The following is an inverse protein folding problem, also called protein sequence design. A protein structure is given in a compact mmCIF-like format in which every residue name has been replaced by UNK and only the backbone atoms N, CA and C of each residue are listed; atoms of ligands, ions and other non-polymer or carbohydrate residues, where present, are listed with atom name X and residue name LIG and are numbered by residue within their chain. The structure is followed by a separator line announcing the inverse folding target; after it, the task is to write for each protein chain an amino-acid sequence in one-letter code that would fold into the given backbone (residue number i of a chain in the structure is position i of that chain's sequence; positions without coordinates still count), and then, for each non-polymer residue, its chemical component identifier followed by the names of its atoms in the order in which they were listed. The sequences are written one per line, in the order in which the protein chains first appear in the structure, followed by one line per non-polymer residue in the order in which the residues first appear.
data_IF_718003740493
#
_entry.id   IF_718003740493
#
_cell.length_a   1.000
_cell.length_b   1.000
_cell.length_c   1.000
_cell.angle_alpha   90.00
_cell.angle_beta   90.00
_cell.angle_gamma   90.00
#
_symmetry.space_group_name_H-M   'P 1'
#
loop_
_entity.id
_entity.type
_entity.pdbx_description
1 polymer ?
#
# COMPACT_ATOMS: atom_id res chain seq x y z
N UNK A 1 37.17 -67.94 -5.81
CA UNK A 1 36.40 -67.05 -6.30
C UNK A 1 36.47 -65.92 -5.10
N UNK A 2 36.69 -66.33 -3.75
CA UNK A 2 36.55 -65.33 -2.70
C UNK A 2 37.23 -64.35 -3.13
N UNK A 3 38.96 -64.02 -3.21
CA UNK A 3 39.75 -63.17 -2.96
C UNK A 3 39.37 -61.94 -4.19
N UNK A 4 38.63 -62.32 -5.23
CA UNK A 4 38.46 -61.38 -6.41
C UNK A 4 37.08 -60.55 -5.84
N UNK A 5 36.45 -61.59 -5.57
CA UNK A 5 35.03 -60.95 -5.05
C UNK A 5 35.33 -59.76 -3.87
N UNK A 6 36.20 -60.30 -3.16
CA UNK A 6 36.28 -59.11 -2.07
C UNK A 6 36.96 -57.90 -2.60
N UNK A 7 38.06 -58.26 -3.41
CA UNK A 7 38.92 -57.20 -4.28
C UNK A 7 37.78 -55.84 -4.49
N UNK A 8 36.80 -56.51 -5.36
CA UNK A 8 35.25 -55.95 -5.90
C UNK A 8 34.95 -54.89 -4.73
N UNK A 9 34.45 -55.38 -3.77
CA UNK A 9 33.75 -55.05 -2.98
C UNK A 9 34.64 -53.88 -2.49
N UNK A 10 35.65 -53.54 -2.13
CA UNK A 10 36.50 -52.78 -1.69
C UNK A 10 37.11 -51.30 -3.02
N UNK A 11 36.79 -52.09 -3.96
CA UNK A 11 36.97 -51.43 -5.04
C UNK A 11 35.90 -50.26 -5.13
N UNK A 12 34.52 -51.14 -5.13
CA UNK A 12 33.13 -50.36 -4.95
C UNK A 12 32.72 -49.91 -3.82
N UNK A 13 33.21 -50.14 -2.89
CA UNK A 13 33.56 -49.04 -1.33
C UNK A 13 34.49 -47.82 -1.29
N UNK A 14 35.53 -47.75 -2.16
CA UNK A 14 36.15 -46.49 -2.36
C UNK A 14 35.78 -45.86 -3.28
N UNK A 15 35.79 -45.99 -4.27
CA UNK A 15 34.48 -45.51 -5.33
C UNK A 15 33.40 -44.97 -4.70
N UNK A 16 32.72 -45.47 -4.23
CA UNK A 16 31.30 -44.75 -3.61
C UNK A 16 32.34 -43.95 -2.44
N UNK A 17 32.83 -44.10 -1.41
CA UNK A 17 33.46 -43.06 -0.74
C UNK A 17 33.80 -41.73 -1.42
N UNK A 18 34.51 -42.19 -2.52
CA UNK A 18 35.31 -40.69 -3.26
C UNK A 18 33.87 -40.10 -4.24
N UNK A 19 32.97 -40.81 -4.57
CA UNK A 19 31.82 -40.36 -4.75
C UNK A 19 31.00 -39.41 -4.12
N UNK A 20 30.73 -40.36 -2.90
CA UNK A 20 30.42 -39.23 -1.97
C UNK A 20 30.83 -38.09 -0.95
N UNK A 21 32.27 -37.99 -1.38
CA UNK A 21 33.35 -36.47 -0.86
C UNK A 21 32.88 -35.66 -2.39
N UNK A 22 33.22 -35.98 -2.80
CA UNK A 22 33.22 -35.42 -4.46
C UNK A 22 31.91 -34.90 -4.46
N UNK A 23 30.59 -35.96 -4.46
CA UNK A 23 29.65 -34.85 -5.12
C UNK A 23 28.80 -34.27 -3.62
N UNK A 24 29.28 -34.26 -2.26
CA UNK A 24 29.20 -33.03 -1.33
C UNK A 24 29.86 -32.14 -1.57
N UNK A 25 31.26 -31.80 -2.14
CA UNK A 25 31.82 -30.93 -2.19
C UNK A 25 31.70 -29.97 -3.15
N UNK A 26 31.00 -30.46 -4.93
CA UNK A 26 30.51 -30.37 -5.39
C UNK A 26 29.13 -29.44 -5.50
N UNK A 27 28.23 -30.22 -4.84
CA UNK A 27 27.01 -30.25 -4.43
C UNK A 27 26.72 -29.05 -3.11
N UNK A 28 27.83 -28.64 -2.40
CA UNK A 28 27.45 -27.75 -1.26
C UNK A 28 27.55 -26.42 -1.57
N UNK A 29 26.63 -25.77 -1.17
CA UNK A 29 26.33 -24.23 -1.44
C UNK A 29 27.53 -23.20 -1.25
N UNK A 30 28.14 -22.43 -2.55
CA UNK A 30 28.70 -22.18 -2.41
C UNK A 30 28.66 -20.43 -2.22
N UNK A 31 27.72 -20.22 -2.34
CA UNK A 31 27.46 -18.22 -2.65
C UNK A 31 25.99 -18.34 -3.05
N UNK A 32 25.49 -17.19 -2.35
CA UNK A 32 24.04 -16.25 -2.79
C UNK A 32 24.31 -15.44 -3.61
N UNK A 33 23.87 -14.98 -4.49
CA UNK A 33 23.38 -13.99 -5.13
C UNK A 33 22.13 -13.26 -4.63
N UNK A 34 21.77 -12.19 -4.25
CA UNK A 34 20.87 -11.30 -4.16
C UNK A 34 20.47 -10.30 -4.94
N UNK A 35 19.35 -10.88 -6.00
CA UNK A 35 19.53 -9.82 -7.44
C UNK A 35 17.98 -9.09 -6.74
N UNK A 36 17.79 -7.46 -7.60
CA UNK A 36 17.53 -6.61 -7.38
C UNK A 36 17.21 -5.57 -8.75
N UNK A 37 16.18 -5.30 -8.69
CA UNK A 37 15.70 -4.12 -9.55
C UNK A 37 16.39 -2.63 -8.61
N UNK A 38 16.02 -1.37 -9.75
CA UNK A 38 16.64 -0.45 -9.04
C UNK A 38 15.72 -0.37 -7.84
N UNK A 39 16.56 -0.24 -6.17
CA UNK A 39 15.79 0.08 -5.02
C UNK A 39 16.36 1.50 -4.24
N UNK A 40 15.84 1.70 -3.50
CA UNK A 40 16.05 2.71 -2.34
C UNK A 40 18.07 2.22 -1.61
N UNK A 41 18.64 3.38 -0.95
CA UNK A 41 19.88 3.13 -0.46
C UNK A 41 19.43 2.25 0.89
N UNK A 42 18.03 1.87 1.19
CA UNK A 42 17.99 1.44 2.63
C UNK A 42 17.56 0.26 1.72
N UNK A 43 16.90 0.03 1.09
CA UNK A 43 16.74 -1.91 0.15
C UNK A 43 17.95 -1.92 -0.08
N UNK A 44 18.78 -1.47 -0.79
CA UNK A 44 20.31 -1.92 -0.65
C UNK A 44 21.11 -2.43 -0.12
N UNK A 45 20.89 -1.53 1.27
CA UNK A 45 22.18 -1.77 2.89
C UNK A 45 20.94 -3.46 3.43
N UNK A 46 19.92 -3.58 3.30
CA UNK A 46 18.86 -4.46 3.46
C UNK A 46 18.95 -5.79 2.60
N UNK A 47 19.39 -5.95 1.36
CA UNK A 47 19.67 -6.80 0.54
C UNK A 47 20.99 -7.26 1.00
N UNK A 48 22.10 -6.26 1.41
CA UNK A 48 23.26 -6.83 1.22
C UNK A 48 23.08 -8.10 2.85
N UNK A 49 22.54 -7.36 3.85
CA UNK A 49 22.18 -7.65 5.22
C UNK A 49 21.83 -8.89 4.40
N UNK A 50 20.80 -9.47 4.07
CA UNK A 50 20.18 -10.64 3.61
C UNK A 50 21.25 -11.84 2.93
N UNK A 51 22.02 -11.09 2.60
CA UNK A 51 22.84 -12.02 1.45
C UNK A 51 23.84 -12.32 2.50
N UNK A 52 24.29 -11.85 3.11
CA UNK A 52 25.30 -11.70 4.37
C UNK A 52 24.71 -13.09 5.64
N UNK A 53 23.82 -12.31 5.82
CA UNK A 53 23.15 -13.46 6.61
C UNK A 53 22.40 -14.80 6.11
N UNK A 54 22.60 -15.38 5.17
CA UNK A 54 22.30 -16.33 4.38
C UNK A 54 23.67 -17.09 4.11
N UNK A 55 24.40 -16.12 3.89
CA UNK A 55 26.22 -16.84 3.34
C UNK A 55 26.43 -17.58 4.92
N UNK A 56 26.21 -16.91 6.21
CA UNK A 56 26.71 -17.34 7.63
C UNK A 56 25.97 -18.12 7.71
N UNK A 57 24.50 -18.34 7.30
CA UNK A 57 23.77 -19.33 7.89
C UNK A 57 24.05 -20.69 7.34
N UNK A 58 24.14 -20.80 5.77
CA UNK A 58 23.91 -21.55 5.33
C UNK A 58 25.13 -22.42 3.87
N UNK A 59 26.24 -21.17 4.03
CA UNK A 59 26.98 -21.72 3.26
C UNK A 59 27.68 -23.25 3.74
N UNK A 60 28.32 -23.63 2.68
CA UNK A 60 28.95 -25.27 2.84
C UNK A 60 27.51 -26.26 2.86
N UNK A 61 26.71 -26.06 3.29
CA UNK A 61 25.19 -26.75 3.65
C UNK A 61 25.09 -27.59 2.23
N UNK A 62 23.97 -28.81 2.41
CA UNK A 62 23.92 -29.35 0.73
C UNK A 62 22.81 -28.77 0.02
N UNK A 63 23.55 -28.38 -1.35
CA UNK A 63 22.72 -27.37 -1.87
C UNK A 63 21.50 -28.15 -2.72
N UNK A 64 21.15 -29.38 -2.99
CA UNK A 64 20.46 -30.20 -2.82
C UNK A 64 19.25 -30.60 -2.29
N UNK A 65 19.39 -30.21 -0.83
CA UNK A 65 18.31 -30.37 0.20
C UNK A 65 18.26 -28.78 0.89
N UNK A 66 18.77 -27.96 0.16
CA UNK A 66 18.58 -26.36 0.86
C UNK A 66 16.85 -26.26 0.79
N UNK A 67 16.22 -25.86 1.24
CA UNK A 67 15.38 -25.28 1.41
C UNK A 67 14.48 -24.09 1.11
N UNK A 68 13.89 -23.82 0.04
CA UNK A 68 13.54 -22.33 0.15
C UNK A 68 13.09 -21.59 1.28
N UNK A 69 12.50 -22.06 2.13
CA UNK A 69 11.60 -21.33 3.51
C UNK A 69 12.52 -20.79 4.08
N UNK A 70 14.09 -21.01 4.02
CA UNK A 70 14.94 -20.26 4.57
C UNK A 70 15.16 -18.94 4.42
N UNK A 71 15.38 -18.91 2.93
CA UNK A 71 15.22 -17.48 2.17
C UNK A 71 13.64 -16.86 2.54
N UNK A 72 13.18 -17.14 2.82
CA UNK A 72 11.70 -16.35 3.11
C UNK A 72 11.84 -15.62 4.17
N UNK A 73 12.37 -16.99 5.32
CA UNK A 73 12.39 -16.51 6.66
C UNK A 73 13.63 -15.55 6.90
N UNK A 74 15.11 -15.32 6.27
CA UNK A 74 15.72 -14.24 6.48
C UNK A 74 15.52 -13.44 6.06
N UNK A 75 14.83 -12.86 4.40
CA UNK A 75 14.28 -11.69 3.97
C UNK A 75 12.79 -11.12 5.37
N UNK A 76 11.86 -11.83 5.37
CA UNK A 76 11.19 -11.55 6.60
C UNK A 76 11.68 -10.98 7.60
N UNK A 77 12.91 -12.14 8.40
CA UNK A 77 13.47 -11.28 9.55
C UNK A 77 14.21 -9.71 9.09
N UNK A 78 14.93 -9.45 7.93
CA UNK A 78 16.29 -8.74 8.22
C UNK A 78 15.43 -7.49 7.35
N UNK A 79 14.38 -7.62 6.47
CA UNK A 79 13.68 -6.92 5.43
C UNK A 79 12.32 -6.29 6.21
N UNK A 80 11.62 -7.19 7.04
CA UNK A 80 11.12 -6.40 7.66
C UNK A 80 10.00 -6.71 6.74
N UNK A 81 8.38 -5.87 6.80
CA UNK A 81 7.61 -5.64 5.48
C UNK A 81 7.92 -5.11 4.25
N UNK A 82 8.73 -4.32 4.20
CA UNK A 82 9.73 -3.92 2.92
C UNK A 82 10.58 -4.59 1.64
N UNK A 83 11.26 -5.93 2.27
CA UNK A 83 11.18 -6.78 0.88
C UNK A 83 10.31 -7.59 0.87
N UNK A 84 10.13 -8.12 -0.30
CA UNK A 84 9.47 -9.11 -1.19
C UNK A 84 10.00 -10.16 -1.85
N UNK A 85 10.33 -11.30 -1.27
CA UNK A 85 11.02 -12.64 -2.48
C UNK A 85 10.22 -12.27 -3.53
N UNK A 86 10.53 -12.56 -4.68
CA UNK A 86 9.98 -12.49 -5.99
C UNK A 86 10.34 -13.78 -6.36
N UNK A 87 11.99 -14.33 -6.41
CA UNK A 87 12.25 -15.65 -7.11
C UNK A 87 12.98 -16.23 -5.93
N UNK A 88 13.25 -17.70 -5.95
CA UNK A 88 14.10 -18.07 -5.16
C UNK A 88 14.96 -19.49 -6.71
N UNK A 89 16.11 -18.79 -6.84
CA UNK A 89 16.37 -20.15 -7.98
C UNK A 89 18.21 -21.08 -7.34
N UNK A 90 17.56 -22.01 -7.93
CA UNK A 90 18.55 -23.05 -7.97
C UNK A 90 19.96 -23.29 -8.75
N UNK A 91 20.40 -22.04 -9.08
CA UNK A 91 22.01 -22.03 -10.20
C UNK A 91 22.92 -23.32 -9.90
N UNK A 92 22.90 -24.39 -10.89
CA UNK A 92 23.45 -25.49 -11.17
C UNK A 92 24.98 -25.22 -10.97
N UNK A 93 26.23 -25.54 -10.59
CA UNK A 93 25.92 -26.57 -9.49
C UNK A 93 25.84 -26.45 -8.01
N UNK A 94 26.05 -24.97 -7.72
CA UNK A 94 26.08 -25.03 -6.08
C UNK A 94 25.72 -23.27 -5.90
N UNK A 95 25.39 -22.42 -6.44
CA UNK A 95 24.73 -20.95 -6.59
C UNK A 95 22.87 -21.22 -6.00
N UNK A 96 22.44 -20.48 -5.08
CA UNK A 96 21.36 -19.82 -4.98
C UNK A 96 21.08 -18.69 -5.48
N UNK A 97 20.24 -18.39 -6.01
CA UNK A 97 20.23 -16.75 -6.46
C UNK A 97 18.52 -16.56 -6.19
N UNK A 98 18.60 -15.75 -5.02
CA UNK A 98 17.02 -14.95 -4.44
C UNK A 98 16.86 -13.45 -4.82
N UNK A 99 16.16 -13.25 -5.74
CA UNK A 99 15.37 -12.12 -6.78
C UNK A 99 14.52 -11.29 -5.37
N UNK A 100 14.47 -10.30 -4.81
CA UNK A 100 13.77 -9.38 -4.22
C UNK A 100 13.65 -8.04 -4.89
N UNK A 101 12.26 -7.51 -4.26
CA UNK A 101 11.72 -6.42 -4.50
C UNK A 101 11.33 -5.39 -3.25
N UNK A 102 11.47 -4.25 -3.36
CA UNK A 102 11.00 -2.90 -2.40
C UNK A 102 9.55 -3.04 -2.53
N UNK A 103 9.12 -3.13 -1.55
CA UNK A 103 7.73 -2.40 -1.27
C UNK A 103 7.73 -1.19 -1.05
N UNK A 104 6.80 -0.14 -1.12
CA UNK A 104 6.65 0.71 -1.22
C UNK A 104 5.74 1.45 -0.34
N UNK A 105 5.68 2.10 0.60
CA UNK A 105 4.79 2.91 1.54
C UNK A 105 3.72 3.34 0.77
N UNK A 106 2.52 3.22 1.08
CA UNK A 106 1.30 3.86 0.67
C UNK A 106 0.49 4.65 1.51
N UNK A 107 0.16 4.45 2.70
CA UNK A 107 -0.52 4.91 3.82
C UNK A 107 -0.10 4.47 5.11
N UNK A 108 -0.31 5.00 5.94
CA UNK A 108 -0.50 4.87 7.43
C UNK A 108 -1.40 5.01 8.09
N UNK A 109 -1.77 4.01 8.72
CA UNK A 109 -3.60 4.14 9.43
C UNK A 109 -3.36 4.17 10.95
N UNK A 110 -3.97 5.12 11.34
CA UNK A 110 -3.88 4.83 13.24
C UNK A 110 -4.85 4.28 13.27
N UNK A 111 -4.40 3.74 14.58
CA UNK A 111 -5.33 3.32 15.40
C UNK A 111 -4.81 2.95 17.11
N UNK A 112 -5.46 2.59 18.26
CA UNK A 112 -5.03 2.88 19.29
C UNK A 112 -3.84 3.07 20.04
N UNK A 113 -3.38 4.64 19.39
CA UNK A 113 -2.29 5.23 19.62
C UNK A 113 -0.71 4.35 18.37
N UNK A 114 -0.83 3.59 17.84
CA UNK A 114 0.04 2.75 16.93
C UNK A 114 -0.17 3.43 15.36
N UNK A 115 0.76 3.42 15.17
CA UNK A 115 0.88 3.59 13.42
C UNK A 115 1.22 2.12 12.90
N UNK A 116 0.13 2.12 11.91
CA UNK A 116 0.32 1.06 10.92
C UNK A 116 0.77 1.38 9.25
N UNK A 117 1.95 1.10 8.78
CA UNK A 117 2.49 1.51 7.97
C UNK A 117 2.02 0.36 6.48
N UNK A 118 1.36 0.53 5.75
CA UNK A 118 0.58 0.05 4.48
C UNK A 118 1.43 -0.20 3.06
N UNK A 119 1.72 -0.91 2.54
CA UNK A 119 1.94 -1.24 1.22
C UNK A 119 1.09 -1.13 0.27
N UNK A 120 1.50 -0.71 -0.61
CA UNK A 120 0.89 -1.01 -1.74
C UNK A 120 0.21 -1.50 -2.37
N UNK A 121 0.54 -3.07 -2.24
CA UNK A 121 -0.22 -4.41 -2.62
C UNK A 121 -0.86 -3.97 -0.79
N UNK A 122 -1.08 -3.90 0.08
CA UNK A 122 -1.79 -4.14 0.86
C UNK A 122 -1.29 -4.81 2.07
N UNK A 123 -0.04 -4.69 2.28
CA UNK A 123 0.80 -5.80 3.34
C UNK A 123 1.12 -4.61 4.00
N UNK A 124 1.19 -4.98 5.27
CA UNK A 124 1.65 -4.19 6.77
C UNK A 124 3.16 -4.68 6.65
N UNK A 125 4.11 -3.09 6.48
CA UNK A 125 5.18 -2.78 6.57
C UNK A 125 5.88 -2.76 7.39
N UNK A 126 5.29 -2.17 8.63
CA UNK A 126 5.91 -2.00 10.40
C UNK A 126 4.66 -1.18 10.92
N UNK A 127 4.76 -1.44 11.83
CA UNK A 127 4.07 -1.24 13.30
C UNK A 127 4.73 -0.46 14.10
N UNK A 128 4.20 0.63 14.59
CA UNK A 128 5.05 1.45 15.42
C UNK A 128 4.15 2.51 16.66
N UNK A 129 4.77 3.38 17.52
CA UNK A 129 4.25 3.84 18.78
C UNK A 129 4.33 5.50 18.45
N UNK A 130 5.45 5.69 16.97
CA UNK A 130 5.54 6.66 16.52
C UNK A 130 5.15 6.80 15.03
N UNK A 131 4.82 7.77 14.61
CA UNK A 131 4.91 8.18 13.12
C UNK A 131 6.38 8.46 12.84
N UNK A 132 7.34 7.77 12.50
CA UNK A 132 8.75 7.52 11.83
C UNK A 132 8.05 7.80 10.51
N UNK A 133 7.42 7.86 9.58
CA UNK A 133 7.18 8.43 8.28
C UNK A 133 6.53 9.29 7.68
N UNK A 134 6.39 10.16 8.90
CA UNK A 134 6.17 11.39 8.90
C UNK A 134 6.75 12.59 7.95
N UNK A 135 7.69 12.02 6.98
CA UNK A 135 8.68 12.89 5.97
C UNK A 135 7.72 13.29 5.28
N UNK A 136 7.50 15.00 5.13
CA UNK A 136 6.59 15.50 4.38
C UNK A 136 6.60 14.82 2.67
N UNK A 137 5.18 14.26 2.14
CA UNK A 137 5.08 13.60 0.99
C UNK A 137 5.20 12.47 0.80
N UNK A 138 5.80 11.37 2.05
CA UNK A 138 6.15 10.14 1.57
C UNK A 138 4.24 9.30 2.20
N UNK A 139 4.02 9.56 3.35
CA UNK A 139 2.87 8.66 3.50
C UNK A 139 1.75 9.25 3.67
N UNK A 140 -0.04 8.61 3.09
CA UNK A 140 -1.25 9.58 3.83
C UNK A 140 -1.21 8.83 4.74
N UNK A 141 -1.75 9.86 5.96
CA UNK A 141 -2.19 9.07 7.03
C UNK A 141 -3.91 9.32 7.07
N UNK A 142 -4.32 7.86 7.50
CA UNK A 142 -5.45 7.66 7.59
C UNK A 142 -5.81 7.28 8.87
N UNK A 143 -7.78 8.13 9.55
CA UNK A 143 -7.75 7.77 10.22
C UNK A 143 -9.52 7.95 10.52
N UNK A 144 -9.85 6.92 11.50
CA UNK A 144 -11.19 7.16 11.45
C UNK A 144 -11.79 5.98 10.94
N UNK A 145 -10.91 4.59 9.94
CA UNK A 145 -11.50 3.46 9.51
C UNK A 145 -10.90 2.35 10.21
N UNK A 146 -11.93 1.74 11.14
CA UNK A 146 -11.65 0.69 12.01
C UNK A 146 -11.34 -0.88 11.26
N UNK A 147 -10.09 -1.50 11.61
CA UNK A 147 -9.49 -2.15 10.80
C UNK A 147 -9.22 -3.40 11.95
N UNK A 148 -9.04 -4.87 11.41
CA UNK A 148 -8.15 -6.12 12.08
C UNK A 148 -6.80 -5.64 12.83
N UNK A 149 -6.45 -5.56 14.02
CA UNK A 149 -5.28 -5.79 14.08
C UNK A 149 -4.29 -6.32 13.33
N UNK A 150 -3.14 -6.15 12.92
CA UNK A 150 -2.79 -6.74 11.56
C UNK A 150 -0.90 -6.84 12.53
N UNK A 151 -0.22 -8.03 12.01
CA UNK A 151 0.75 -7.86 12.60
C UNK A 151 1.84 -7.66 11.49
N UNK A 152 3.19 -6.88 11.45
CA UNK A 152 3.79 -7.24 9.90
C UNK A 152 3.72 -8.46 9.41
N UNK A 153 3.97 -8.18 7.81
CA UNK A 153 3.71 -9.32 7.17
C UNK A 153 2.20 -9.40 6.64
N UNK A 154 1.09 -9.33 7.55
CA UNK A 154 -0.28 -9.54 7.22
C UNK A 154 -0.46 -8.79 6.11
N UNK A 155 -1.33 -9.23 5.58
CA UNK A 155 -2.96 -8.46 4.41
C UNK A 155 -3.28 -7.82 5.69
N UNK A 156 -3.63 -6.44 5.23
CA UNK A 156 -4.30 -5.03 5.97
C UNK A 156 -5.64 -5.41 5.17
N UNK A 157 -6.40 -5.48 6.38
CA UNK A 157 -7.67 -5.78 5.99
C UNK A 157 -9.01 -4.84 7.15
N UNK A 158 -9.90 -4.23 6.94
CA UNK A 158 -10.97 -3.51 7.59
C UNK A 158 -12.15 -3.98 8.10
N UNK A 159 -12.55 -3.78 8.72
CA UNK A 159 -13.56 -4.49 9.72
C UNK A 159 -15.03 -4.14 8.73
N UNK A 160 -16.00 -5.38 8.60
CA UNK A 160 -16.87 -5.44 8.12
C UNK A 160 -17.37 -4.45 7.41
N UNK A 161 -17.59 -3.39 8.63
CA UNK A 161 -18.76 -1.93 8.72
C UNK A 161 -17.75 -1.26 7.53
N UNK A 162 -16.87 -1.05 7.67
CA UNK A 162 -15.68 0.02 6.90
C UNK A 162 -15.13 -0.42 5.74
N UNK A 163 -15.90 -1.70 5.31
CA UNK A 163 -15.62 -2.61 4.00
C UNK A 163 -15.99 -1.31 2.59
N UNK A 164 -16.53 -0.78 2.35
CA UNK A 164 -17.10 0.48 1.29
C UNK A 164 -16.55 1.40 1.86
N UNK A 165 -16.44 2.13 2.91
CA UNK A 165 -15.38 3.27 3.29
C UNK A 165 -13.69 2.73 2.39
N UNK A 166 -13.31 1.59 2.76
CA UNK A 166 -11.59 1.41 2.55
C UNK A 166 -11.74 1.29 1.15
N UNK A 167 -13.00 0.81 0.45
CA UNK A 167 -13.33 0.66 -0.84
C UNK A 167 -13.40 2.41 -1.61
N UNK A 168 -13.86 3.43 -1.23
CA UNK A 168 -14.00 4.33 -1.65
C UNK A 168 -12.59 5.50 -1.20
N UNK A 169 -11.67 4.98 0.17
CA UNK A 169 -10.49 5.58 -0.05
C UNK A 169 -9.48 4.74 -0.97
N UNK A 170 -9.56 3.72 -1.26
CA UNK A 170 -8.24 3.12 -2.51
C UNK A 170 -8.69 3.99 -3.73
N UNK A 171 -10.18 3.86 -4.52
CA UNK A 171 -10.65 4.51 -5.43
C UNK A 171 -9.66 6.22 -5.41
N UNK A 172 -10.08 7.00 -4.15
CA UNK A 172 -9.58 8.29 -4.00
C UNK A 172 -8.00 8.28 -4.68
N UNK A 173 -7.52 7.06 -3.45
CA UNK A 173 -6.03 6.99 -4.04
C UNK A 173 -5.48 6.80 -5.19
N UNK A 174 -5.86 6.14 -5.71
CA UNK A 174 -5.53 5.79 -7.31
C UNK A 174 -5.84 7.06 -8.15
N UNK A 175 -6.43 7.58 -7.79
CA UNK A 175 -6.88 8.97 -8.53
C UNK A 175 -5.57 10.06 -8.46
N UNK A 176 -5.50 10.23 -6.82
CA UNK A 176 -4.55 10.69 -6.42
C UNK A 176 -3.03 10.57 -7.35
N UNK A 177 -2.68 9.14 -7.28
CA UNK A 177 -2.01 8.06 -7.75
C UNK A 177 -1.42 8.82 -9.22
N UNK A 178 -2.47 8.94 -10.00
CA UNK A 178 -2.39 8.90 -11.41
C UNK A 178 -2.60 9.98 -11.82
N UNK A 179 -2.48 10.74 -11.01
CA UNK A 179 -2.18 12.33 -11.14
C UNK A 179 -0.96 13.38 -10.70
N UNK A 180 -0.46 12.07 -10.05
CA UNK A 180 0.93 12.38 -9.40
C UNK A 180 1.15 13.24 -8.06
N UNK A 181 -0.30 13.31 -7.45
CA UNK A 181 -0.66 14.36 -6.60
C UNK A 181 -0.21 13.47 -4.84
N UNK A 182 0.14 12.71 -4.71
CA UNK A 182 0.80 11.92 -3.52
C UNK A 182 1.31 12.96 -2.49
N UNK A 183 2.29 13.51 -3.27
CA UNK A 183 3.09 14.55 -2.44
C UNK A 183 1.80 16.00 -1.56
N UNK A 184 1.01 15.98 -2.48
CA UNK A 184 0.35 16.99 -1.82
C UNK A 184 -0.85 16.45 -0.72
N UNK A 185 -0.84 15.16 -0.48
CA UNK A 185 -1.79 14.57 0.43
C UNK A 185 -1.47 14.29 1.71
N UNK A 186 -1.66 15.00 3.03
CA UNK A 186 -1.02 14.98 4.33
C UNK A 186 -1.57 13.73 4.98
N UNK A 187 -3.40 13.42 4.77
CA UNK A 187 -4.08 12.96 6.07
C UNK A 187 -5.23 13.08 5.20
N UNK A 188 -6.05 11.75 5.39
CA UNK A 188 -7.15 11.47 5.26
C UNK A 188 -8.38 11.38 5.97
N UNK A 189 -9.16 12.03 7.17
CA UNK A 189 -10.08 11.58 7.67
C UNK A 189 -11.40 10.97 7.37
N UNK A 190 -11.75 9.40 7.94
CA UNK A 190 -13.48 9.33 7.58
C UNK A 190 -13.84 9.45 9.03
N UNK A 191 -15.09 10.47 8.58
CA UNK A 191 -16.25 10.70 10.17
C UNK A 191 -17.36 10.25 9.25
N UNK A 192 -18.09 10.28 10.22
CA UNK A 192 -19.49 9.73 10.25
C UNK A 192 -20.20 10.64 11.60
N UNK A 193 -21.69 11.17 11.39
CA UNK A 193 -22.27 11.99 11.88
C UNK A 193 -23.31 10.87 13.32
N UNK A 194 -22.76 9.39 12.92
CA UNK A 194 -23.05 8.58 14.03
C UNK A 194 -24.69 8.11 13.50
N UNK A 195 -25.24 8.00 12.00
CA UNK A 195 -26.32 7.26 11.46
C UNK A 195 -27.21 8.13 12.24
N UNK A 196 -27.65 9.80 12.19
CA UNK A 196 -29.00 10.15 11.60
C UNK A 196 -29.57 9.55 10.59
N UNK A 197 -30.47 8.32 10.51
CA UNK A 197 -30.50 7.78 9.12
C UNK A 197 -31.76 8.32 8.46
N UNK A 198 -31.96 9.67 8.88
CA UNK A 198 -34.02 10.59 8.95
C UNK A 198 -33.69 11.57 7.82
N UNK A 199 -31.67 11.48 7.50
CA UNK A 199 -31.69 12.69 6.42
C UNK A 199 -31.07 11.60 5.38
N UNK A 200 -31.29 11.64 4.12
CA UNK A 200 -31.51 11.32 3.07
C UNK A 200 -29.91 12.23 2.05
N UNK A 201 -29.10 12.80 2.82
CA UNK A 201 -28.14 13.41 2.56
C UNK A 201 -27.00 13.22 3.78
N UNK A 202 -26.24 12.39 3.66
CA UNK A 202 -25.49 11.95 4.58
C UNK A 202 -24.55 12.11 5.15
N UNK A 203 -24.19 11.04 5.46
CA UNK A 203 -23.88 10.71 7.09
C UNK A 203 -22.02 10.37 7.21
N UNK A 204 -21.91 10.28 6.18
CA UNK A 204 -20.30 9.85 6.23
C UNK A 204 -19.32 10.60 5.01
N UNK A 205 -18.05 10.96 5.34
CA UNK A 205 -17.25 11.81 4.51
C UNK A 205 -15.76 11.39 4.57
N UNK A 206 -15.51 11.85 3.50
CA UNK A 206 -13.58 12.05 3.55
C UNK A 206 -13.92 13.63 3.97
N UNK A 207 -12.40 14.07 4.76
CA UNK A 207 -12.15 15.26 5.07
C UNK A 207 -10.61 14.81 4.86
N UNK A 208 -9.84 15.86 3.82
CA UNK A 208 -8.32 15.44 3.47
C UNK A 208 -7.53 16.96 3.56
N UNK A 209 -6.56 16.69 4.47
CA UNK A 209 -5.94 17.56 4.39
C UNK A 209 -4.85 17.26 3.84
N UNK A 210 -4.28 18.90 3.05
CA UNK A 210 -3.18 19.00 1.69
C UNK A 210 -2.09 19.89 2.47
N UNK A 211 -1.17 19.42 1.52
CA UNK A 211 0.29 20.37 2.58
C UNK A 211 -0.05 21.66 1.89
N UNK A 212 -0.89 22.56 1.09
CA UNK A 212 -0.96 23.68 0.65
C UNK A 212 -1.94 24.66 1.52
N UNK A 213 -2.62 23.71 2.24
CA UNK A 213 -3.76 23.91 3.51
C UNK A 213 -5.37 24.16 2.99
N UNK A 214 -5.63 23.89 1.59
CA UNK A 214 -6.67 23.82 1.66
C UNK A 214 -7.46 22.13 1.65
N UNK A 215 -8.51 22.43 1.95
CA UNK A 215 -9.15 20.75 2.49
C UNK A 215 -10.08 20.40 1.41
N UNK A 216 -10.03 19.37 1.14
CA UNK A 216 -10.83 18.83 0.40
C UNK A 216 -12.11 17.74 0.93
N UNK A 217 -13.13 18.21 0.89
CA UNK A 217 -14.38 17.15 1.50
C UNK A 217 -15.15 16.49 0.58
N UNK A 218 -15.38 15.19 0.84
CA UNK A 218 -16.22 14.27 -0.13
C UNK A 218 -17.34 13.77 0.81
N UNK A 219 -18.40 13.99 0.11
CA UNK A 219 -19.75 13.79 0.73
C UNK A 219 -20.15 12.33 0.56
N UNK A 220 -20.53 11.79 1.86
CA UNK A 220 -20.88 10.20 1.02
C UNK A 220 -19.88 9.54 -0.16
N UNK A 221 -18.48 9.28 0.17
CA UNK A 221 -17.67 8.62 -0.27
C UNK A 221 -18.13 6.92 -0.84
N UNK A 222 -18.79 6.42 0.04
CA UNK A 222 -19.16 5.10 -0.46
C UNK A 222 -20.89 5.28 -0.87
N UNK A 223 -21.51 6.20 -1.60
CA UNK A 223 -22.10 6.24 -2.51
C UNK A 223 -22.28 6.73 -4.22
N UNK A 224 -23.11 5.99 -4.97
CA UNK A 224 -22.95 6.70 -6.32
C UNK A 224 -21.34 6.38 -6.68
N UNK A 225 -20.57 7.08 -7.62
CA UNK A 225 -19.22 6.86 -8.10
C UNK A 225 -18.06 8.02 -7.65
N UNK A 226 -17.36 7.46 -6.82
CA UNK A 226 -16.77 7.53 -5.77
C UNK A 226 -15.32 8.30 -7.01
N UNK A 227 -15.34 7.84 -8.22
CA UNK A 227 -14.12 7.72 -8.93
C UNK A 227 -14.29 9.38 -9.82
N UNK A 228 -15.76 9.69 -10.13
CA UNK A 228 -16.06 10.71 -10.54
C UNK A 228 -15.94 12.23 -9.45
N UNK A 229 -16.44 11.47 -7.68
CA UNK A 229 -16.00 12.49 -6.81
C UNK A 229 -14.71 12.87 -6.81
N UNK A 230 -13.66 11.96 -7.19
CA UNK A 230 -12.05 12.12 -6.75
C UNK A 230 -11.89 12.75 -8.26
N UNK A 231 -11.89 12.56 -9.25
CA UNK A 231 -11.88 13.39 -10.09
C UNK A 231 -12.03 14.72 -10.20
N UNK A 232 -13.33 14.98 -10.21
CA UNK A 232 -13.79 16.53 -9.54
C UNK A 232 -13.71 17.19 -8.57
N UNK A 233 -12.88 16.47 -7.30
CA UNK A 233 -12.07 17.24 -6.46
C UNK A 233 -10.95 17.88 -6.22
N UNK A 234 -9.99 16.65 -7.11
CA UNK A 234 -8.60 16.63 -7.56
C UNK A 234 -8.68 17.74 -8.88
N UNK A 235 -9.36 17.74 -10.08
CA UNK A 235 -9.76 18.50 -11.42
C UNK A 235 -9.80 20.26 -10.44
N UNK A 236 -10.22 20.63 -9.37
CA UNK A 236 -10.46 21.97 -8.60
C UNK A 236 -9.72 22.39 -7.86
N UNK A 237 -8.44 21.24 -7.20
CA UNK A 237 -7.29 21.55 -6.67
C UNK A 237 -6.25 21.89 -7.79
N UNK A 238 -6.26 21.24 -8.64
CA UNK A 238 -5.35 21.27 -9.78
C UNK A 238 -5.22 22.60 -10.98
N UNK A 239 -6.66 22.61 -11.19
CA UNK A 239 -6.44 24.18 -11.87
C UNK A 239 -7.15 25.04 -10.87
N UNK A 240 -7.37 25.12 -9.94
CA UNK A 240 -8.26 26.28 -8.96
C UNK A 240 -9.78 26.90 -9.82
N UNK A 241 -10.72 25.96 -11.02
CA UNK A 241 -11.77 26.43 -11.10
C UNK A 241 -12.54 25.46 -10.65
N UNK A 242 -14.21 25.66 -10.56
CA UNK A 242 -15.06 25.35 -10.14
C UNK A 242 -15.69 25.65 -11.42
N UNK A 243 -16.67 24.58 -11.96
CA UNK A 243 -17.45 24.65 -12.95
C UNK A 243 -18.93 24.91 -12.16
N UNK A 244 -19.65 25.80 -12.40
CA UNK A 244 -21.18 26.46 -12.15
C UNK A 244 -22.05 25.11 -12.40
N UNK A 245 -22.71 24.63 -11.30
CA UNK A 245 -23.76 23.12 -12.38
C UNK A 245 -24.56 23.36 -12.81
N UNK A 246 -25.38 25.01 -12.47
CA UNK A 246 -26.38 25.34 -12.88
C UNK A 246 -26.00 26.03 -14.32
N UNK A 247 -25.16 26.67 -14.57
CA UNK A 247 -24.45 27.58 -15.83
C UNK A 247 -23.58 26.93 -16.67
N UNK A 248 -22.92 25.57 -16.21
CA UNK A 248 -21.86 25.13 -16.82
C UNK A 248 -20.84 26.03 -17.09
N UNK A 249 -20.41 27.85 -16.50
CA UNK A 249 -19.85 28.10 -16.29
C UNK A 249 -18.04 28.05 -15.58
N UNK A 250 -17.33 27.95 -16.10
CA UNK A 250 -16.00 28.34 -14.94
C UNK A 250 -15.87 28.87 -14.39
N UNK A 251 -15.56 29.17 -12.92
CA UNK A 251 -15.61 29.91 -12.19
C UNK A 251 -14.19 30.29 -11.30
N UNK A 252 -13.54 30.88 -12.42
CA UNK A 252 -11.88 31.07 -11.21
C UNK A 252 -11.83 31.15 -10.22
N UNK A 253 -10.91 30.74 -9.53
CA UNK A 253 -10.57 30.73 -7.92
C UNK A 253 -9.46 31.82 -7.92
N UNK A 254 -9.26 32.55 -6.57
CA UNK A 254 -8.17 33.54 -6.80
C UNK A 254 -7.06 32.36 -6.31
N UNK A 255 -5.60 32.48 -6.08
CA UNK A 255 -4.52 31.48 -6.08
C UNK A 255 -4.24 31.67 -4.13
N UNK A 256 -5.26 32.03 -3.26
CA UNK A 256 -5.35 32.22 -2.41
C UNK A 256 -6.16 30.92 -1.93
N UNK A 257 -7.06 30.09 -2.68
CA UNK A 257 -8.09 28.95 -2.63
C UNK A 257 -7.53 28.05 -2.40
N UNK A 258 -6.09 27.87 -2.85
CA UNK A 258 -5.09 26.79 -2.49
C UNK A 258 -4.35 26.51 -0.99
N UNK A 259 -4.39 28.08 -0.60
CA UNK A 259 -4.16 27.95 1.04
C UNK A 259 -5.15 27.91 2.06
N UNK A 260 -6.44 27.75 1.70
CA UNK A 260 -7.41 28.35 2.27
C UNK A 260 -9.02 27.58 1.93
N UNK A 261 -9.70 27.15 2.80
CA UNK A 261 -11.10 27.10 2.96
C UNK A 261 -11.62 25.35 2.31
N UNK A 262 -12.26 25.37 1.85
CA UNK A 262 -12.62 23.95 1.10
C UNK A 262 -13.30 23.62 -0.21
N UNK A 263 -12.72 22.23 -0.66
CA UNK A 263 -13.06 21.66 -2.03
C UNK A 263 -14.31 20.51 -1.72
N UNK A 264 -15.90 21.42 -1.52
CA UNK A 264 -16.59 20.63 -1.13
C UNK A 264 -17.34 19.72 -2.25
N UNK A 265 -17.16 18.44 -2.30
CA UNK A 265 -17.59 17.84 -3.20
C UNK A 265 -18.91 16.94 -2.79
N UNK A 266 -20.02 16.95 -3.39
CA UNK A 266 -21.27 16.40 -3.25
C UNK A 266 -22.47 15.95 -4.36
N UNK A 267 -23.01 14.82 -3.85
CA UNK A 267 -24.12 14.48 -5.07
C UNK A 267 -25.39 15.36 -4.89
N UNK A 268 -26.03 15.65 -5.86
CA UNK A 268 -27.31 16.06 -6.44
C UNK A 268 -27.87 15.58 -6.37
N UNK A 269 -29.24 16.09 -5.64
CA UNK A 269 -31.07 15.26 -5.58
C UNK A 269 -31.97 16.04 -6.06
N UNK A 270 -32.77 15.77 -6.84
CA UNK A 270 -33.89 16.42 -7.34
C UNK A 270 -35.31 15.66 -6.85
N UNK A 271 -36.79 16.44 -6.90
CA UNK A 271 -37.82 15.78 -6.65
C UNK A 271 -38.33 15.98 -7.74
N UNK A 272 -38.93 14.05 -7.89
CA UNK A 272 -39.40 13.51 -8.77
C UNK A 272 -40.84 13.11 -8.26
N UNK A 273 -41.68 13.62 -8.51
CA UNK A 273 -42.68 13.45 -7.63
C UNK A 273 -42.53 13.19 -6.41
N UNK A 274 -43.05 12.46 -5.19
CA UNK A 274 -42.77 12.28 -4.01
C UNK A 274 -41.42 11.58 -3.80
N UNK A 275 -40.79 11.31 -4.81
CA UNK A 275 -39.58 10.59 -4.44
C UNK A 275 -37.93 11.55 -4.87
N UNK A 276 -36.87 11.21 -4.53
CA UNK A 276 -36.20 12.33 -4.55
C UNK A 276 -34.82 11.32 -5.15
N UNK A 277 -34.32 11.25 -6.04
CA UNK A 277 -33.78 11.23 -7.19
C UNK A 277 -31.98 11.60 -7.26
N UNK A 278 -31.23 10.81 -7.31
CA UNK A 278 -29.84 10.95 -7.58
C UNK A 278 -29.82 11.62 -9.16
N UNK A 279 -29.44 13.08 -9.16
CA UNK A 279 -28.95 13.53 -10.06
C UNK A 279 -27.49 13.58 -10.93
N UNK A 280 -26.93 14.25 -10.24
CA UNK A 280 -25.31 14.19 -10.56
C UNK A 280 -24.42 14.69 -9.21
N UNK A 281 -23.35 14.74 -9.24
CA UNK A 281 -21.94 14.90 -8.66
C UNK A 281 -21.85 16.59 -8.49
N UNK A 282 -21.41 17.11 -8.09
CA UNK A 282 -20.99 18.51 -7.76
C UNK A 282 -19.62 18.89 -7.52
N UNK A 283 -19.49 19.97 -7.38
CA UNK A 283 -18.34 20.58 -6.51
C UNK A 283 -18.31 22.12 -6.25
N UNK A 284 -17.79 22.23 -4.97
CA UNK A 284 -18.05 23.63 -4.67
C UNK A 284 -16.83 23.82 -3.76
N UNK A 285 -16.80 25.77 -4.14
CA UNK A 285 -16.11 26.00 -3.30
C UNK A 285 -16.13 27.35 -2.36
N UNK A 286 -15.86 26.62 -1.33
CA UNK A 286 -16.36 27.47 -0.07
C UNK A 286 -14.92 28.09 1.08
N UNK A 287 -14.74 29.52 0.93
CA UNK A 287 -13.45 30.21 1.62
C UNK A 287 -13.74 29.58 3.12
N UNK A 288 -15.11 29.46 3.60
CA UNK A 288 -14.67 28.81 5.05
C UNK A 288 -15.43 27.33 5.17
N UNK A 289 -15.55 27.06 5.84
CA UNK A 289 -15.96 25.38 6.38
C UNK A 289 -17.32 25.30 5.91
N UNK A 290 -18.33 25.57 5.84
CA UNK A 290 -19.75 25.84 5.49
C UNK A 290 -20.08 25.74 3.92
N UNK A 291 -20.67 24.62 3.16
CA UNK A 291 -20.92 24.93 1.34
C UNK A 291 -21.75 25.50 1.77
N UNK A 292 -22.38 26.00 0.18
CA UNK A 292 -23.70 27.10 -0.44
C UNK A 292 -24.88 25.66 -0.45
N UNK A 293 -25.29 25.09 0.35
CA UNK A 293 -26.31 23.86 0.57
C UNK A 293 -27.24 24.89 -0.44
N UNK A 294 -27.55 25.34 -1.39
CA UNK A 294 -28.82 25.63 -1.95
C UNK A 294 -27.97 25.40 -3.53
N UNK A 295 -27.42 24.79 -3.68
CA UNK A 295 -26.55 24.36 -4.77
C UNK A 295 -26.33 22.37 -4.58
N UNK A 296 -26.24 21.98 -3.55
CA UNK A 296 -26.57 21.00 -2.86
C UNK A 296 -28.06 20.13 -3.22
N UNK A 297 -28.84 20.92 -3.20
CA UNK A 297 -30.12 20.55 -3.08
C UNK A 297 -31.16 21.33 -3.87
N UNK A 298 -31.76 20.63 -5.17
CA UNK A 298 -32.15 21.61 -6.17
C UNK A 298 -33.72 21.10 -5.57
N UNK A 299 -34.53 22.34 -5.63
CA UNK A 299 -36.31 22.17 -4.59
C UNK A 299 -37.01 22.21 -6.22
#
# INVERSE_FOLDING_TARGET
MRKKTIVIIYAVAVFLIIFLITFNTVCSVSQFEVVYDAGSPDMIAKAEQVQNELEEKYLRKNYLFFEEENVYATVAEIGGGYLEVVSVEKVFPNKISVSVKEKYEAYTFVSGGKYYVVGDDGTVLSVSDKNENNIEGRNIEIVGIEFNTPQVGDKFTVTESFTKAYAALRTFINEVNARGLRGNILRIEYGTDGGNTDQWFDNSWFLIDTVEGVRIQIIDPERNDMSAKAKLALDVYDTLKVIDPDTGEAIELGPDARMNGYIHVTDRYEHVGNTVEYRDTTVIYSPNDQPDLDKIIIQ
#
